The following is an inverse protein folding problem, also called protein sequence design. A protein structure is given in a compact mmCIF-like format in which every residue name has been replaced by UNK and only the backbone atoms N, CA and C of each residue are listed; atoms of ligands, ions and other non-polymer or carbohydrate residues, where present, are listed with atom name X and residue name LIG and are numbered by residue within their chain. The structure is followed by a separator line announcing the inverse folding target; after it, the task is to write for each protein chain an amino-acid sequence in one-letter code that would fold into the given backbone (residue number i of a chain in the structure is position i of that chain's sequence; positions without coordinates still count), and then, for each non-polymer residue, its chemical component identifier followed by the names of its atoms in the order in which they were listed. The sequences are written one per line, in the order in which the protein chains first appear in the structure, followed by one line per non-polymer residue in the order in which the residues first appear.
data_IF_105187762279
#
_entry.id   IF_105187762279
#
_cell.length_a   1.000
_cell.length_b   1.000
_cell.length_c   1.000
_cell.angle_alpha   90.00
_cell.angle_beta   90.00
_cell.angle_gamma   90.00
#
_symmetry.space_group_name_H-M   'P 1'
#
loop_
_entity.id
_entity.type
_entity.pdbx_description
1 polymer ?
#
# COMPACT_ATOMS: atom_id res chain seq x y z
N UNK A 1 -48.68 57.55 -4.69
CA UNK A 1 -50.27 56.62 -5.61
C UNK A 1 -50.14 55.86 -6.10
N UNK A 2 -50.98 54.61 -5.46
CA UNK A 2 -51.78 53.62 -5.58
C UNK A 2 -50.62 52.62 -6.70
N UNK A 3 -50.19 51.59 -5.98
CA UNK A 3 -50.62 50.05 -5.98
C UNK A 3 -51.72 49.49 -7.73
N UNK A 4 -51.15 48.16 -7.57
CA UNK A 4 -51.93 47.38 -8.40
C UNK A 4 -50.90 46.20 -8.39
N UNK A 5 -50.61 44.69 -8.00
CA UNK A 5 -51.23 43.67 -8.01
C UNK A 5 -51.68 43.59 -9.58
N UNK A 6 -50.60 41.74 -9.51
CA UNK A 6 -50.64 40.71 -10.52
C UNK A 6 -50.72 39.57 -10.12
N UNK A 7 -51.59 38.65 -9.59
CA UNK A 7 -51.04 37.48 -9.22
C UNK A 7 -50.28 36.63 -10.71
N UNK A 8 -49.50 35.71 -10.48
CA UNK A 8 -49.28 34.43 -11.27
C UNK A 8 -49.36 33.04 -10.33
N UNK A 9 -50.33 32.56 -11.18
CA UNK A 9 -50.47 31.22 -10.11
C UNK A 9 -49.43 30.37 -10.26
N UNK A 10 -48.72 29.44 -9.60
CA UNK A 10 -47.80 28.16 -9.66
C UNK A 10 -49.17 27.24 -10.23
N UNK A 11 -48.61 26.68 -11.14
CA UNK A 11 -49.29 25.59 -12.05
C UNK A 11 -48.33 24.31 -10.96
N UNK A 12 -48.76 23.38 -10.46
CA UNK A 12 -48.14 22.22 -10.30
C UNK A 12 -48.14 21.53 -11.05
N UNK A 13 -47.10 20.18 -11.54
CA UNK A 13 -47.13 19.44 -12.72
C UNK A 13 -47.73 18.34 -11.76
N UNK A 14 -48.54 17.02 -12.34
CA UNK A 14 -48.89 16.34 -11.64
C UNK A 14 -47.84 15.32 -10.97
N UNK A 15 -48.45 14.64 -9.77
CA UNK A 15 -47.90 13.29 -8.82
C UNK A 15 -47.94 12.07 -9.79
N UNK A 16 -47.03 11.64 -10.22
CA UNK A 16 -46.50 10.21 -11.03
C UNK A 16 -46.04 9.66 -9.59
N UNK A 17 -46.97 8.57 -9.44
CA UNK A 17 -46.65 7.54 -8.31
C UNK A 17 -45.25 6.70 -8.29
N UNK A 18 -44.66 6.55 -7.09
CA UNK A 18 -43.27 5.89 -7.03
C UNK A 18 -43.73 4.38 -7.31
N UNK A 19 -43.26 3.53 -8.13
CA UNK A 19 -42.56 2.18 -7.86
C UNK A 19 -41.27 2.19 -7.54
N UNK A 20 -41.00 1.84 -6.64
CA UNK A 20 -39.74 1.28 -6.01
C UNK A 20 -38.95 0.34 -6.57
N UNK A 21 -37.64 0.62 -7.55
CA UNK A 21 -36.66 -0.25 -7.55
C UNK A 21 -35.42 0.18 -6.87
N UNK A 22 -35.36 -0.55 -5.74
CA UNK A 22 -33.82 -0.33 -4.71
C UNK A 22 -32.77 -1.71 -5.81
N UNK A 23 -31.48 -1.39 -5.46
CA UNK A 23 -30.77 -0.85 -4.45
C UNK A 23 -29.64 -0.39 -4.82
N UNK A 24 -29.52 1.36 -4.58
CA UNK A 24 -28.21 1.52 -4.49
C UNK A 24 -27.45 1.71 -3.53
N UNK A 25 -26.79 0.95 -3.49
CA UNK A 25 -25.26 1.27 -2.27
C UNK A 25 -24.96 2.24 -1.83
N UNK A 26 -25.63 3.26 -0.85
CA UNK A 26 -25.33 4.27 -0.28
C UNK A 26 -24.69 4.08 0.47
N UNK A 27 -23.00 3.88 0.73
CA UNK A 27 -22.25 4.32 1.75
C UNK A 27 -22.19 5.07 2.68
N UNK A 28 -23.53 4.77 3.64
CA UNK A 28 -23.15 5.77 4.65
C UNK A 28 -22.27 4.93 5.97
N UNK A 29 -21.60 5.66 6.78
CA UNK A 29 -20.57 5.30 7.99
C UNK A 29 -21.64 4.90 9.05
N UNK A 30 -22.15 4.05 9.32
CA UNK A 30 -22.72 3.26 10.42
C UNK A 30 -22.29 1.50 10.72
N UNK A 31 -21.46 1.65 12.03
CA UNK A 31 -21.02 0.56 12.32
C UNK A 31 -21.47 -0.80 11.48
N UNK A 32 -21.10 -1.98 10.67
CA UNK A 32 -21.52 -2.83 10.10
C UNK A 32 -20.65 -4.05 10.86
N UNK A 33 -21.65 -4.28 11.85
CA UNK A 33 -21.74 -5.76 12.39
C UNK A 33 -21.80 -6.91 11.08
N UNK A 34 -20.93 -7.38 11.41
CA UNK A 34 -20.74 -8.65 10.99
C UNK A 34 -21.73 -9.81 10.27
N UNK A 35 -22.28 -9.67 9.32
CA UNK A 35 -22.92 -10.56 8.50
C UNK A 35 -23.31 -11.16 6.73
N UNK A 36 -22.24 -10.40 6.53
CA UNK A 36 -22.20 -10.87 4.59
C UNK A 36 -20.64 -10.97 4.65
N UNK A 37 -20.08 -12.41 3.99
CA UNK A 37 -18.78 -12.87 3.49
C UNK A 37 -18.10 -11.57 2.37
N UNK A 38 -16.99 -11.21 2.76
CA UNK A 38 -16.36 -10.04 1.96
C UNK A 38 -16.03 -11.18 0.31
N UNK A 39 -16.47 -10.34 -0.56
CA UNK A 39 -16.18 -11.21 -1.99
C UNK A 39 -14.73 -11.05 -2.88
N UNK A 40 -14.64 -12.01 -3.09
CA UNK A 40 -12.77 -12.12 -3.40
C UNK A 40 -12.96 -12.56 -4.70
N UNK A 41 -12.70 -11.56 -5.77
CA UNK A 41 -12.29 -12.34 -7.04
C UNK A 41 -10.67 -12.95 -7.37
N UNK A 42 -11.28 -13.68 -7.94
CA UNK A 42 -9.68 -14.87 -7.85
C UNK A 42 -9.72 -14.74 -9.84
N UNK A 43 -8.63 -14.22 -9.92
CA UNK A 43 -8.27 -13.59 -11.26
C UNK A 43 -6.77 -14.25 -11.50
N UNK A 44 -6.58 -14.92 -13.16
CA UNK A 44 -5.59 -15.72 -13.31
C UNK A 44 -5.03 -15.02 -14.58
N UNK A 45 -3.83 -14.71 -14.49
CA UNK A 45 -3.04 -14.19 -15.73
C UNK A 45 -3.22 -15.05 -17.18
N UNK A 46 -2.80 -16.53 -16.75
CA UNK A 46 -2.88 -17.47 -17.89
C UNK A 46 -3.67 -18.52 -17.05
N UNK A 47 -3.62 -19.70 -17.91
CA UNK A 47 -4.82 -20.49 -17.67
C UNK A 47 -3.93 -21.15 -17.30
N UNK A 48 -2.78 -21.46 -16.41
CA UNK A 48 -2.14 -21.97 -15.09
C UNK A 48 -2.63 -20.80 -13.57
N UNK A 49 -2.44 -20.29 -13.88
CA UNK A 49 -3.02 -19.56 -12.54
C UNK A 49 -4.87 -19.16 -12.82
N UNK A 50 -5.29 -19.88 -13.72
CA UNK A 50 -6.50 -19.46 -13.71
C UNK A 50 -7.30 -20.75 -13.45
N UNK A 51 -6.29 -21.69 -13.89
CA UNK A 51 -6.63 -23.47 -13.02
C UNK A 51 -6.79 -22.96 -11.26
N UNK A 52 -5.81 -22.69 -10.66
CA UNK A 52 -6.09 -22.45 -9.41
C UNK A 52 -6.75 -21.56 -9.11
N UNK A 53 -7.18 -20.17 -9.50
CA UNK A 53 -9.02 -20.07 -9.11
C UNK A 53 -9.48 -20.73 -9.04
N UNK A 54 -9.88 -21.51 -10.14
CA UNK A 54 -11.11 -22.47 -9.44
C UNK A 54 -11.04 -23.64 -8.80
N UNK A 55 -9.31 -24.16 -8.87
CA UNK A 55 -9.45 -25.17 -7.59
C UNK A 55 -9.43 -24.37 -5.77
N UNK A 56 -9.19 -22.75 -5.69
CA UNK A 56 -9.12 -22.55 -4.70
C UNK A 56 -10.95 -22.00 -4.53
N UNK A 57 -11.55 -21.60 -5.27
CA UNK A 57 -12.88 -21.66 -5.03
C UNK A 57 -13.91 -22.51 -5.14
N UNK A 58 -13.38 -24.08 -5.90
CA UNK A 58 -14.20 -25.34 -5.32
C UNK A 58 -13.62 -25.71 -3.90
N UNK A 59 -12.61 -25.48 -3.59
CA UNK A 59 -12.11 -26.23 -2.16
C UNK A 59 -12.61 -25.53 -0.70
N UNK A 60 -12.90 -24.15 -1.90
CA UNK A 60 -13.31 -23.05 -0.72
C UNK A 60 -12.80 -23.19 0.82
N UNK A 61 -11.06 -22.69 0.16
CA UNK A 61 -10.37 -22.95 1.47
C UNK A 61 -9.49 -21.44 1.71
N UNK A 62 -9.97 -20.08 1.18
CA UNK A 62 -9.70 -19.02 1.85
C UNK A 62 -10.58 -18.82 2.90
N UNK A 63 -9.76 -17.76 3.80
CA UNK A 63 -10.57 -17.26 4.77
C UNK A 63 -10.21 -15.91 5.76
N UNK A 64 -11.09 -15.17 6.44
CA UNK A 64 -10.27 -14.21 6.95
C UNK A 64 -9.78 -14.52 8.74
N UNK A 65 -8.97 -13.81 8.83
CA UNK A 65 -9.01 -14.23 10.62
C UNK A 65 -10.27 -14.01 11.61
N UNK A 66 -9.98 -14.66 12.76
CA UNK A 66 -11.10 -14.76 13.79
C UNK A 66 -12.30 -15.79 12.93
N UNK A 67 -12.30 -16.15 12.01
CA UNK A 67 -13.42 -17.22 11.57
C UNK A 67 -14.64 -15.83 10.26
N UNK A 68 -13.84 -15.00 10.23
CA UNK A 68 -14.42 -14.55 8.86
C UNK A 68 -14.51 -14.77 7.53
N UNK A 69 -15.67 -14.51 7.01
CA UNK A 69 -16.24 -15.51 5.55
C UNK A 69 -16.35 -14.89 4.77
N UNK A 70 -15.69 -15.89 3.66
CA UNK A 70 -15.19 -14.62 2.43
C UNK A 70 -15.81 -15.67 1.32
N UNK A 71 -16.09 -14.90 -0.03
CA UNK A 71 -17.07 -15.72 -0.94
C UNK A 71 -16.08 -15.60 -2.10
N UNK A 72 -15.56 -16.52 -2.47
CA UNK A 72 -14.35 -16.64 -3.79
C UNK A 72 -15.18 -16.78 -4.73
N UNK A 73 -15.01 -15.88 -5.85
CA UNK A 73 -15.81 -15.49 -7.57
C UNK A 73 -14.31 -16.03 -8.54
N UNK A 74 -15.00 -16.35 -9.68
CA UNK A 74 -13.97 -16.19 -10.51
C UNK A 74 -13.95 -14.70 -11.49
N UNK A 75 -13.18 -14.37 -11.76
CA UNK A 75 -12.79 -12.78 -13.02
C UNK A 75 -14.03 -13.20 -13.80
N UNK A 76 -14.53 -14.19 -14.43
CA UNK A 76 -15.23 -14.18 -15.50
C UNK A 76 -17.04 -13.97 -14.34
N UNK A 77 -17.30 -14.03 -13.08
CA UNK A 77 -18.29 -13.41 -12.67
C UNK A 77 -18.38 -12.38 -11.74
N UNK A 78 -17.25 -11.06 -12.48
CA UNK A 78 -16.93 -9.74 -11.48
C UNK A 78 -18.02 -9.31 -12.81
N UNK A 79 -18.70 -9.35 -14.44
CA UNK A 79 -19.32 -8.39 -14.89
C UNK A 79 -21.29 -9.14 -14.35
N UNK A 80 -20.96 -10.11 -13.76
CA UNK A 80 -22.58 -10.03 -13.35
C UNK A 80 -22.86 -8.98 -12.37
N UNK A 81 -21.93 -8.61 -11.59
CA UNK A 81 -22.43 -7.16 -10.44
C UNK A 81 -21.46 -6.14 -11.16
N UNK A 82 -22.04 -4.94 -11.08
CA UNK A 82 -21.84 -3.34 -11.51
C UNK A 82 -21.23 -2.86 -10.50
N UNK A 83 -19.97 -2.54 -10.65
CA UNK A 83 -19.10 -1.94 -10.04
C UNK A 83 -18.45 -0.30 -10.79
N UNK A 84 -18.66 0.89 -9.51
CA UNK A 84 -18.43 2.19 -9.76
C UNK A 84 -17.09 1.98 -10.75
N UNK A 85 -17.21 3.05 -11.77
CA UNK A 85 -16.07 3.37 -12.68
C UNK A 85 -14.39 3.12 -12.05
N UNK A 86 -14.62 3.79 -10.38
CA UNK A 86 -13.09 3.91 -9.83
C UNK A 86 -12.75 2.66 -9.38
N UNK A 87 -13.84 1.32 -9.92
CA UNK A 87 -13.09 0.09 -9.06
C UNK A 87 -11.95 -0.23 -9.57
N UNK A 88 -11.02 -0.98 -9.22
CA UNK A 88 -9.89 -1.56 -10.00
C UNK A 88 -10.17 -2.87 -10.88
N UNK A 89 -9.57 -2.15 -12.22
CA UNK A 89 -9.47 -2.58 -13.31
C UNK A 89 -8.31 -3.73 -13.81
N UNK A 90 -8.95 -4.86 -13.32
CA UNK A 90 -8.25 -6.13 -13.39
C UNK A 90 -7.33 -6.51 -15.29
N UNK A 91 -7.99 -5.69 -16.26
CA UNK A 91 -8.26 -6.05 -17.32
C UNK A 91 -6.45 -4.73 -18.03
N UNK A 92 -6.67 -3.57 -17.08
CA UNK A 92 -5.66 -2.81 -17.60
C UNK A 92 -4.16 -3.50 -16.63
N UNK A 93 -4.88 -3.76 -15.51
CA UNK A 93 -3.09 -4.47 -14.95
C UNK A 93 -2.98 -5.52 -15.36
N UNK A 94 -3.67 -6.40 -15.97
CA UNK A 94 -3.17 -7.51 -17.13
C UNK A 94 -2.32 -6.77 -18.28
N UNK A 95 -2.79 -5.48 -18.85
CA UNK A 95 -1.68 -5.01 -20.32
C UNK A 95 -0.52 -4.47 -19.67
N UNK A 96 -0.31 -4.16 -18.49
CA UNK A 96 0.73 -3.51 -18.08
C UNK A 96 1.71 -4.43 -17.37
N UNK A 97 1.19 -5.55 -16.93
CA UNK A 97 1.97 -6.62 -16.36
C UNK A 97 2.97 -7.52 -17.10
N UNK A 98 4.36 -7.42 -16.60
CA UNK A 98 5.28 -8.02 -17.73
C UNK A 98 6.14 -9.45 -17.16
N UNK A 99 5.63 -9.26 -15.65
CA UNK A 99 6.63 -10.58 -14.93
C UNK A 99 6.01 -11.98 -15.08
N UNK A 100 7.20 -12.93 -14.41
CA UNK A 100 6.83 -14.47 -14.52
C UNK A 100 6.97 -14.50 -13.48
N UNK A 101 7.10 -14.10 -11.94
CA UNK A 101 6.37 -14.48 -11.02
C UNK A 101 5.32 -13.64 -10.00
N UNK A 102 6.03 -12.64 -10.03
CA UNK A 102 5.16 -11.95 -9.13
C UNK A 102 3.81 -11.30 -9.72
N UNK A 103 2.90 -11.19 -9.30
CA UNK A 103 1.39 -10.13 -9.35
C UNK A 103 0.97 -11.01 -10.27
N UNK A 104 0.89 -12.19 -10.89
CA UNK A 104 0.16 -12.96 -11.84
C UNK A 104 -0.95 -13.86 -11.88
N UNK A 105 -1.38 -13.84 -9.58
CA UNK A 105 -2.49 -14.32 -9.52
C UNK A 105 -2.96 -13.44 -8.81
N UNK A 106 -3.90 -12.51 -9.40
CA UNK A 106 -5.14 -11.61 -8.49
C UNK A 106 -5.68 -12.01 -7.82
N UNK A 107 -6.12 -11.62 -6.79
CA UNK A 107 -7.69 -11.39 -5.91
C UNK A 107 -7.56 -9.70 -5.53
N UNK A 108 -8.99 -9.62 -6.10
CA UNK A 108 -9.57 -8.25 -5.96
C UNK A 108 -10.98 -8.23 -5.29
N UNK A 109 -11.36 -7.24 -4.51
CA UNK A 109 -12.29 -7.02 -3.59
C UNK A 109 -12.32 -5.86 -3.65
N UNK A 110 -13.63 -5.14 -3.73
CA UNK A 110 -14.45 -4.06 -3.56
C UNK A 110 -14.59 -3.75 -2.50
N UNK A 111 -14.39 -4.18 -1.19
CA UNK A 111 -14.41 -4.01 0.02
C UNK A 111 -14.32 -5.33 1.19
N UNK A 112 -13.04 -5.05 2.01
CA UNK A 112 -12.16 -6.06 2.21
C UNK A 112 -11.95 -5.59 3.81
N UNK A 113 -11.86 -6.41 4.80
CA UNK A 113 -11.61 -5.56 6.12
C UNK A 113 -9.74 -5.12 6.33
N UNK A 114 -8.65 -6.06 5.34
CA UNK A 114 -7.10 -5.70 5.03
C UNK A 114 -6.56 -6.87 4.18
N UNK A 115 -6.09 -6.38 2.87
CA UNK A 115 -5.25 -7.34 1.78
C UNK A 115 -4.38 -7.93 2.49
N UNK A 116 -3.69 -7.58 3.36
CA UNK A 116 -2.63 -8.07 4.55
C UNK A 116 -3.31 -9.18 5.47
N UNK A 117 -4.02 -9.19 5.69
CA UNK A 117 -4.97 -10.62 6.10
C UNK A 117 -5.21 -11.85 5.57
N UNK A 118 -5.96 -11.38 4.21
CA UNK A 118 -6.16 -12.25 2.82
C UNK A 118 -4.74 -12.91 2.78
N UNK A 119 -3.98 -12.33 2.42
CA UNK A 119 -2.15 -12.89 1.88
C UNK A 119 -1.82 -13.83 2.96
N UNK A 120 -1.72 -12.74 4.31
CA UNK A 120 -0.65 -13.74 5.62
C UNK A 120 -1.08 -14.45 6.32
N UNK A 121 -3.28 -14.73 6.45
CA UNK A 121 -3.56 -15.78 6.59
C UNK A 121 -3.57 -17.30 5.82
N UNK A 122 -3.94 -17.00 5.04
CA UNK A 122 -3.90 -18.00 3.45
C UNK A 122 -2.99 -18.42 2.91
N UNK A 123 -1.88 -17.97 3.52
CA UNK A 123 -0.26 -17.89 2.65
C UNK A 123 0.00 -19.39 2.42
N UNK A 124 -0.58 -20.45 2.69
CA UNK A 124 -0.45 -22.26 2.12
C UNK A 124 -0.99 -22.37 1.38
N UNK A 125 -2.31 -21.84 1.14
CA UNK A 125 -3.58 -22.01 0.14
C UNK A 125 -2.84 -21.02 -1.37
N UNK A 126 -2.25 -19.91 -1.26
CA UNK A 126 -1.72 -18.77 -2.29
C UNK A 126 -0.63 -19.27 -2.63
N UNK A 127 -0.23 -19.31 -4.46
CA UNK A 127 1.12 -19.23 -4.80
C UNK A 127 1.86 -18.26 -4.36
N UNK A 128 3.21 -17.94 -4.03
CA UNK A 128 4.21 -17.18 -4.40
C UNK A 128 3.93 -15.94 -5.43
N UNK A 129 3.87 -15.15 -4.90
CA UNK A 129 3.85 -13.93 -5.89
C UNK A 129 2.27 -13.39 -6.00
N UNK A 130 1.22 -14.33 -5.30
CA UNK A 130 0.03 -13.98 -5.38
C UNK A 130 0.07 -12.28 -4.79
N UNK A 131 -1.05 -11.54 -5.47
CA UNK A 131 -0.91 -10.40 -4.89
C UNK A 131 -2.34 -9.91 -4.92
N UNK A 132 -3.10 -9.63 -3.19
CA UNK A 132 -4.51 -8.76 -3.02
C UNK A 132 -5.01 -7.62 -3.13
N UNK A 133 -5.66 -7.24 -4.10
CA UNK A 133 -5.97 -5.58 -4.15
C UNK A 133 -7.56 -5.40 -3.40
N UNK A 134 -7.39 -4.57 -3.03
CA UNK A 134 -8.97 -3.75 -2.36
C UNK A 134 -9.14 -2.62 -2.84
N UNK A 135 -10.40 -2.00 -3.64
CA UNK A 135 -10.81 -1.14 -3.09
C UNK A 135 -11.24 -0.15 -1.98
N UNK A 136 -11.62 -0.70 -0.85
CA UNK A 136 -11.66 -0.20 0.37
C UNK A 136 -11.75 -1.16 1.50
N UNK A 137 -10.74 -0.68 2.26
CA UNK A 137 -10.23 -1.58 3.97
C UNK A 137 -11.08 -0.77 4.72
N UNK A 138 -11.87 -1.62 5.69
CA UNK A 138 -12.49 -1.02 6.80
C UNK A 138 -11.84 -1.41 7.66
N UNK A 139 -10.39 -2.22 8.01
CA UNK A 139 -9.38 -2.79 9.22
C UNK A 139 -8.12 -2.66 8.44
N UNK A 140 -7.68 -1.86 7.87
CA UNK A 140 -6.59 -1.43 7.25
C UNK A 140 -5.42 -1.82 8.34
N UNK A 141 -3.91 -1.89 8.15
CA UNK A 141 -3.11 -2.57 8.88
C UNK A 141 -1.99 -1.66 8.29
N UNK A 142 -1.34 -0.78 9.36
CA UNK A 142 -0.16 -0.52 9.66
C UNK A 142 0.77 -1.24 10.68
N UNK A 143 2.22 -0.55 10.76
CA UNK A 143 3.12 -1.28 11.59
C UNK A 143 2.65 -0.77 13.07
N UNK A 144 3.25 -1.61 14.06
CA UNK A 144 3.56 -1.46 15.73
C UNK A 144 1.45 -1.19 15.77
N UNK A 145 0.81 -1.80 15.31
CA UNK A 145 -0.53 -1.74 15.77
C UNK A 145 -1.30 -0.26 15.29
N UNK A 146 -0.77 0.48 14.72
CA UNK A 146 -1.40 1.26 13.78
C UNK A 146 -2.56 1.07 12.39
N UNK A 147 -3.35 1.79 12.40
CA UNK A 147 -4.58 1.39 11.39
C UNK A 147 -3.95 2.17 10.24
N UNK A 148 -4.39 1.63 9.09
CA UNK A 148 -4.09 2.35 8.03
C UNK A 148 -5.40 3.01 7.09
N UNK A 149 -5.72 4.57 7.63
CA UNK A 149 -6.82 4.67 6.59
C UNK A 149 -6.89 4.68 5.32
N UNK A 150 -8.14 4.25 4.59
CA UNK A 150 -8.07 3.53 3.77
C UNK A 150 -9.68 4.35 2.62
N UNK A 151 -9.13 5.72 2.48
CA UNK A 151 -10.35 6.13 1.59
C UNK A 151 -10.33 6.20 0.07
N UNK A 152 -11.30 6.14 -0.71
CA UNK A 152 -11.09 5.45 -2.15
C UNK A 152 -10.71 6.27 -2.77
N UNK A 153 -9.79 5.46 -3.77
CA UNK A 153 -8.78 6.61 -4.80
C UNK A 153 -7.77 5.80 -4.03
N UNK A 154 -7.97 5.84 -2.97
CA UNK A 154 -6.16 4.92 -2.54
C UNK A 154 -5.52 3.80 -2.50
N UNK A 155 -4.60 3.26 -3.23
CA UNK A 155 -4.21 2.00 -3.86
C UNK A 155 -3.72 0.91 -3.05
N UNK A 156 -4.21 0.08 -2.35
CA UNK A 156 -4.11 -1.12 -1.23
C UNK A 156 -3.71 -2.41 -1.69
N UNK A 157 -2.49 -2.49 -1.59
CA UNK A 157 -2.53 -4.17 -2.09
C UNK A 157 -1.60 -4.87 -0.96
N UNK A 158 -1.66 -6.31 -0.92
CA UNK A 158 -0.58 -6.65 -0.27
C UNK A 158 0.27 -8.31 -1.02
N UNK A 159 1.41 -8.76 -1.02
CA UNK A 159 1.33 -9.90 -1.87
C UNK A 159 2.52 -11.16 -1.00
N UNK A 160 1.96 -11.88 -1.55
CA UNK A 160 2.77 -13.22 -0.99
C UNK A 160 4.28 -12.91 -1.14
N UNK A 161 5.35 -13.24 -0.59
CA UNK A 161 6.89 -13.85 -0.83
C UNK A 161 7.47 -14.72 -0.01
N UNK A 162 8.44 -15.94 -0.51
CA UNK A 162 8.81 -16.77 0.46
C UNK A 162 10.80 -16.59 0.42
N UNK A 163 11.40 -16.60 1.35
CA UNK A 163 12.63 -16.47 1.47
C UNK A 163 13.18 -17.09 2.35
N UNK A 164 14.49 -17.61 2.27
CA UNK A 164 15.28 -18.51 2.93
C UNK A 164 16.10 -18.01 4.01
N UNK A 165 17.13 -16.75 3.67
CA UNK A 165 18.04 -16.45 4.78
C UNK A 165 17.42 -15.30 5.53
N UNK A 166 16.85 -15.68 6.99
CA UNK A 166 16.42 -14.82 8.07
C UNK A 166 17.15 -13.71 7.95
N UNK A 167 17.97 -13.26 7.76
CA UNK A 167 18.92 -12.03 7.90
C UNK A 167 19.08 -10.87 7.04
N UNK A 168 18.16 -11.67 5.96
CA UNK A 168 18.04 -10.76 4.55
C UNK A 168 16.41 -10.25 4.74
N UNK A 169 15.47 -11.23 5.22
CA UNK A 169 14.54 -10.84 4.94
C UNK A 169 13.88 -9.57 5.75
N UNK A 170 14.62 -8.85 7.01
CA UNK A 170 14.43 -7.25 7.52
C UNK A 170 14.89 -6.53 6.05
N UNK A 171 15.75 -6.50 5.51
CA UNK A 171 16.06 -6.04 3.95
C UNK A 171 14.61 -5.86 3.26
N UNK A 172 13.85 -6.63 3.22
CA UNK A 172 12.99 -6.77 1.95
C UNK A 172 12.19 -5.28 1.73
N UNK A 173 11.70 -5.01 2.61
CA UNK A 173 11.62 -3.25 3.09
C UNK A 173 11.44 -2.43 2.13
N UNK A 174 12.95 -2.62 1.93
CA UNK A 174 13.56 -1.69 1.53
C UNK A 174 13.58 -1.62 0.29
N UNK A 175 13.63 -3.24 -0.40
CA UNK A 175 13.19 -3.63 -1.90
C UNK A 175 11.91 -3.11 -2.51
N UNK A 176 10.88 -3.05 -1.11
CA UNK A 176 10.20 -2.62 -1.74
C UNK A 176 9.84 -1.47 -2.12
N UNK A 177 10.19 -0.28 -0.85
CA UNK A 177 10.06 0.78 -1.11
C UNK A 177 10.34 1.26 -2.43
N UNK A 178 12.01 0.79 -2.70
CA UNK A 178 12.49 0.90 -4.11
C UNK A 178 11.38 0.59 -5.05
N UNK A 179 11.13 -0.51 -5.10
CA UNK A 179 10.19 -0.94 -5.99
C UNK A 179 9.12 0.19 -6.36
N UNK A 180 8.14 0.57 -5.23
CA UNK A 180 7.30 1.52 -5.21
C UNK A 180 7.97 3.27 -5.64
N UNK A 181 8.97 3.10 -5.29
CA UNK A 181 9.27 4.39 -6.41
C UNK A 181 10.03 4.52 -7.25
N UNK A 182 10.65 3.30 -7.83
CA UNK A 182 10.76 2.90 -9.37
C UNK A 182 9.49 2.98 -10.59
N UNK A 183 8.17 2.49 -9.68
CA UNK A 183 7.17 2.39 -10.82
C UNK A 183 6.54 3.73 -10.41
N UNK A 184 6.73 4.53 -9.65
CA UNK A 184 6.41 6.29 -9.68
C UNK A 184 7.18 6.38 -10.88
N UNK A 185 8.01 6.48 -10.59
CA UNK A 185 9.29 7.81 -11.96
C UNK A 185 8.81 6.57 -13.21
N UNK A 186 8.57 5.20 -13.57
CA UNK A 186 8.59 4.40 -14.75
C UNK A 186 6.98 5.14 -15.60
N UNK A 187 6.26 5.36 -14.37
CA UNK A 187 4.67 5.67 -14.79
C UNK A 187 4.65 7.15 -15.52
N UNK A 188 5.52 7.94 -14.81
CA UNK A 188 5.81 9.25 -15.18
C UNK A 188 6.74 9.16 -17.11
N UNK A 189 7.99 8.53 -16.75
CA UNK A 189 7.98 8.50 -18.31
C UNK A 189 7.32 8.01 -19.32
N UNK A 190 6.55 6.86 -19.05
CA UNK A 190 5.42 5.93 -20.13
C UNK A 190 4.47 6.83 -20.58
N UNK A 191 3.84 7.57 -19.58
CA UNK A 191 2.71 8.66 -19.91
C UNK A 191 3.20 10.40 -19.97
N UNK A 192 4.52 10.47 -20.08
CA UNK A 192 5.04 12.11 -20.54
C UNK A 192 4.20 12.54 -19.16
N UNK A 193 4.24 12.01 -17.68
CA UNK A 193 3.87 12.97 -16.68
C UNK A 193 5.33 14.02 -16.07
N UNK A 194 5.15 15.28 -15.69
CA UNK A 194 6.05 15.40 -15.08
C UNK A 194 7.13 14.56 -14.24
N UNK A 195 8.43 14.68 -13.64
CA UNK A 195 8.68 13.96 -12.77
C UNK A 195 8.17 14.29 -10.93
N UNK A 196 7.19 12.87 -10.82
CA UNK A 196 7.03 13.27 -9.36
C UNK A 196 7.93 12.65 -8.20
N UNK A 197 8.56 13.53 -7.24
CA UNK A 197 9.63 12.82 -6.11
C UNK A 197 9.58 12.02 -4.94
N UNK A 198 8.81 11.18 -5.24
CA UNK A 198 8.56 10.29 -4.21
C UNK A 198 9.71 9.46 -3.41
N UNK A 199 10.24 10.19 -2.04
CA UNK A 199 11.10 9.87 -1.36
C UNK A 199 10.68 8.72 -0.48
N UNK A 200 11.92 7.93 0.28
CA UNK A 200 11.54 7.05 1.34
C UNK A 200 12.01 7.68 2.78
N UNK A 201 10.96 8.02 3.35
CA UNK A 201 11.61 7.85 4.57
C UNK A 201 11.23 6.71 5.58
N UNK A 202 12.76 6.34 6.40
CA UNK A 202 12.98 5.09 6.85
C UNK A 202 12.33 4.99 8.27
N UNK A 203 11.87 3.73 8.30
CA UNK A 203 11.99 2.65 7.60
C UNK A 203 11.23 2.14 6.77
N UNK A 204 9.73 2.33 6.72
CA UNK A 204 8.46 2.49 5.67
C UNK A 204 7.99 2.64 5.00
N UNK A 205 8.19 4.54 5.51
CA UNK A 205 6.79 5.57 4.58
C UNK A 205 7.50 5.94 3.80
N UNK A 206 6.51 6.81 2.64
CA UNK A 206 6.74 6.85 1.45
C UNK A 206 6.33 8.35 1.19
N UNK A 207 7.17 9.47 1.08
CA UNK A 207 6.81 10.89 1.29
C UNK A 207 6.80 11.81 -0.39
N UNK A 208 5.92 12.46 -0.15
CA UNK A 208 5.76 13.70 -1.84
C UNK A 208 5.69 15.10 -1.32
N UNK A 209 6.47 15.98 -1.54
CA UNK A 209 6.55 17.53 -0.82
C UNK A 209 6.70 17.95 0.74
N UNK A 210 7.20 16.79 0.94
CA UNK A 210 7.09 16.54 2.55
C UNK A 210 5.92 15.96 3.37
N UNK A 211 5.25 15.88 3.01
CA UNK A 211 3.86 14.86 3.27
C UNK A 211 3.80 13.28 3.13
N UNK A 212 3.51 12.47 4.23
CA UNK A 212 3.12 11.29 3.79
C UNK A 212 2.45 10.92 3.21
N UNK A 213 2.28 10.07 1.77
CA UNK A 213 1.63 9.52 0.61
C UNK A 213 1.88 7.74 0.28
N UNK A 214 2.68 7.65 1.32
CA UNK A 214 2.48 5.83 1.61
C UNK A 214 3.10 5.28 2.57
N UNK A 215 2.87 3.74 2.75
CA UNK A 215 3.43 3.08 3.72
C UNK A 215 3.21 1.84 3.45
N UNK A 216 4.70 0.77 3.66
CA UNK A 216 4.89 -0.16 3.38
C UNK A 216 4.84 -1.16 4.79
N UNK A 217 4.58 -2.28 4.80
CA UNK A 217 3.81 -3.57 5.96
C UNK A 217 4.87 -4.64 5.71
N UNK A 218 5.93 -5.33 6.02
CA UNK A 218 6.31 -6.36 5.70
C UNK A 218 6.03 -7.15 7.16
N UNK A 219 5.52 -8.58 6.94
CA UNK A 219 5.52 -9.26 8.44
C UNK A 219 6.15 -10.79 7.68
N UNK A 220 6.69 -11.41 8.26
CA UNK A 220 7.06 -12.63 8.16
C UNK A 220 6.48 -13.70 9.15
N UNK A 221 6.19 -15.22 8.63
CA UNK A 221 5.89 -15.85 9.38
C UNK A 221 7.15 -17.17 8.97
N UNK A 222 7.75 -17.74 9.77
CA UNK A 222 8.65 -18.98 9.63
C UNK A 222 8.07 -20.33 9.76
N UNK A 223 8.32 -21.11 8.95
CA UNK A 223 7.26 -22.42 8.39
C UNK A 223 8.08 -23.37 7.29
N UNK A 224 8.17 -24.37 7.41
CA UNK A 224 8.93 -25.54 6.86
C UNK A 224 10.67 -25.17 6.07
N UNK A 225 11.04 -24.61 7.25
CA UNK A 225 12.47 -23.74 7.11
C UNK A 225 12.61 -23.21 5.57
N UNK A 226 11.07 -22.20 5.80
CA UNK A 226 11.17 -20.88 4.77
C UNK A 226 10.74 -19.87 5.63
N UNK A 227 11.27 -18.56 5.37
CA UNK A 227 9.71 -17.16 5.91
C UNK A 227 9.04 -16.95 4.75
N UNK A 228 8.04 -17.08 5.33
CA UNK A 228 6.81 -16.66 4.41
C UNK A 228 6.50 -15.48 4.33
N UNK A 229 6.50 -14.22 3.61
CA UNK A 229 6.38 -12.53 3.86
C UNK A 229 5.46 -12.72 3.41
N UNK A 230 4.64 -11.26 3.82
CA UNK A 230 3.85 -11.00 3.19
C UNK A 230 3.85 -9.64 3.57
N UNK A 231 3.74 -9.21 2.60
CA UNK A 231 4.19 -7.29 2.24
C UNK A 231 2.77 -6.60 1.74
N UNK A 232 2.51 -5.74 2.22
CA UNK A 232 1.74 -4.49 1.96
C UNK A 232 1.74 -3.32 1.65
N UNK A 233 1.21 -2.45 0.76
CA UNK A 233 1.53 -1.11 0.52
C UNK A 233 -0.22 -0.74 0.72
N UNK A 234 0.22 0.44 1.22
CA UNK A 234 -1.10 1.55 1.62
C UNK A 234 -0.82 3.11 0.60
N UNK A 235 -0.82 3.22 -0.66
CA UNK A 235 -0.40 4.64 -1.43
C UNK A 235 -1.19 5.36 -1.59
N UNK A 236 -1.42 6.64 -1.60
CA UNK A 236 -2.09 7.97 -1.66
C UNK A 236 -2.34 8.16 -3.23
N UNK A 237 -2.86 8.04 -4.26
CA UNK A 237 -3.03 7.99 -5.58
C UNK A 237 -4.15 9.18 -6.31
N UNK A 238 -5.86 9.01 -5.76
CA UNK A 238 -6.79 9.79 -5.97
C UNK A 238 -7.53 10.42 -4.70
N UNK A 239 -6.91 10.18 -3.47
CA UNK A 239 -7.56 10.35 -2.06
C UNK A 239 -6.67 11.54 -1.71
N UNK A 240 -7.22 13.19 -1.90
CA UNK A 240 -6.37 14.26 -1.31
C UNK A 240 -6.33 13.66 0.68
N UNK A 241 -7.12 13.15 1.11
CA UNK A 241 -6.90 13.14 2.41
C UNK A 241 -6.56 11.89 2.89
N UNK A 242 -6.23 11.53 4.00
CA UNK A 242 -5.97 12.47 5.15
C UNK A 242 -4.85 13.55 4.49
N UNK A 243 -3.82 13.47 4.01
CA UNK A 243 -2.33 14.36 4.11
C UNK A 243 -2.35 14.83 2.63
N UNK A 244 -2.35 13.64 1.16
CA UNK A 244 -1.94 14.32 -0.21
C UNK A 244 -1.91 13.20 -0.73
N UNK A 245 -2.14 12.90 -2.31
CA UNK A 245 -2.26 12.56 -3.05
C UNK A 245 -1.60 12.36 -4.27
N UNK A 246 -1.12 11.53 -5.45
CA UNK A 246 -0.12 11.60 -6.66
C UNK A 246 -0.79 12.39 -7.28
N UNK A 247 -2.25 12.68 -7.60
CA UNK A 247 -3.30 13.09 -8.65
C UNK A 247 -3.46 14.64 -8.36
N UNK A 248 -3.47 15.30 -6.77
CA UNK A 248 -3.35 16.53 -6.31
C UNK A 248 -1.76 16.96 -6.62
N UNK A 249 -0.57 16.33 -6.39
CA UNK A 249 0.54 16.70 -7.16
C UNK A 249 0.66 17.32 -8.44
N UNK A 250 0.23 15.78 -9.79
CA UNK A 250 0.37 15.65 -10.96
C UNK A 250 -0.86 17.26 -11.20
N UNK A 251 -1.53 17.24 -10.74
CA UNK A 251 -2.24 18.48 -11.18
C UNK A 251 -1.92 19.69 -11.06
N UNK A 252 -1.03 20.04 -9.96
CA UNK A 252 -0.42 20.91 -9.80
C UNK A 252 0.93 21.30 -10.59
N UNK A 253 1.40 20.41 -11.05
CA UNK A 253 2.71 19.99 -12.14
C UNK A 253 2.05 19.88 -13.10
N UNK A 254 1.08 20.11 -13.60
CA UNK A 254 0.66 19.87 -15.44
C UNK A 254 -0.73 20.33 -15.84
N UNK A 255 -0.56 20.70 -17.02
CA UNK A 255 -2.16 21.33 -17.45
C UNK A 255 -3.11 20.46 -18.16
N UNK A 256 -2.48 19.36 -18.72
CA UNK A 256 -3.63 18.03 -18.93
C UNK A 256 -3.88 17.40 -18.00
N UNK A 257 -5.33 17.00 -17.99
CA UNK A 257 -6.04 16.44 -17.54
C UNK A 257 -5.83 14.76 -17.41
N UNK A 258 -4.47 14.45 -16.86
CA UNK A 258 -3.84 13.33 -16.57
C UNK A 258 -4.10 12.62 -15.66
N UNK A 259 -4.13 11.46 -15.17
CA UNK A 259 -4.43 10.69 -13.67
C UNK A 259 -3.11 10.02 -13.92
N UNK A 260 -2.78 9.35 -12.71
CA UNK A 260 -2.16 8.26 -12.12
C UNK A 260 -3.47 6.93 -11.82
N UNK A 261 -3.05 5.79 -13.12
CA UNK A 261 -4.08 4.82 -12.38
C UNK A 261 -3.57 3.66 -11.47
N UNK A 262 -4.70 3.63 -10.67
CA UNK A 262 -3.90 2.19 -9.65
C UNK A 262 -3.32 1.12 -10.05
N UNK A 263 -3.92 0.68 -11.62
CA UNK A 263 -3.73 -0.55 -11.88
C UNK A 263 -2.26 -0.72 -12.78
N UNK A 264 -1.97 0.46 -13.33
CA UNK A 264 -0.61 0.99 -14.02
C UNK A 264 0.66 1.23 -12.45
N UNK A 265 0.47 1.40 -11.95
CA UNK A 265 1.20 1.95 -10.42
C UNK A 265 1.51 0.28 -10.08
N UNK A 266 0.45 -0.73 -9.58
CA UNK A 266 0.15 -2.13 -8.98
C UNK A 266 1.46 -2.39 -10.45
N UNK A 267 0.96 -2.81 -11.40
CA UNK A 267 2.25 -3.02 -12.88
C UNK A 267 3.65 -2.69 -12.48
N UNK A 268 3.32 -1.45 -13.02
CA UNK A 268 4.53 -1.04 -13.19
C UNK A 268 5.82 -1.54 -11.86
N UNK A 269 4.85 -1.44 -10.25
CA UNK A 269 5.08 -2.08 -8.95
C UNK A 269 6.10 -3.32 -8.94
N UNK A 270 5.15 -4.16 -9.70
CA UNK A 270 5.89 -5.65 -9.96
C UNK A 270 6.74 -5.88 -10.72
N UNK A 271 6.62 -5.14 -12.06
CA UNK A 271 7.90 -4.70 -12.66
C UNK A 271 9.15 -4.57 -12.40
N UNK A 272 9.28 -3.73 -11.45
CA UNK A 272 10.41 -3.33 -11.08
C UNK A 272 10.55 -4.15 -9.80
N UNK A 273 9.84 -4.67 -9.23
CA UNK A 273 9.70 -5.23 -7.72
C UNK A 273 10.42 -6.81 -8.13
N UNK A 274 10.17 -7.25 -9.50
CA UNK A 274 10.67 -8.72 -9.47
C UNK A 274 12.32 -8.75 -10.48
N UNK A 275 12.38 -7.10 -11.08
CA UNK A 275 14.01 -7.32 -11.51
C UNK A 275 14.68 -6.53 -9.91
N UNK A 276 14.55 -6.10 -9.36
CA UNK A 276 14.95 -5.38 -8.09
C UNK A 276 15.00 -6.43 -6.70
N UNK A 277 14.41 -7.64 -6.52
CA UNK A 277 14.30 -8.70 -6.00
C UNK A 277 15.14 -9.88 -6.90
N UNK A 278 15.81 -9.70 -7.56
CA UNK A 278 16.81 -10.72 -8.12
C UNK A 278 17.70 -10.20 -7.96
N UNK A 279 18.24 -8.78 -8.37
CA UNK A 279 19.25 -8.08 -7.68
C UNK A 279 20.14 -8.57 -5.95
N UNK A 280 18.56 -8.25 -5.55
CA UNK A 280 18.70 -7.95 -3.96
C UNK A 280 19.06 -9.93 -3.51
N UNK A 281 18.35 -10.82 -4.16
CA UNK A 281 18.82 -12.13 -3.37
C UNK A 281 19.85 -12.78 -4.27
N UNK A 282 20.63 -12.90 -5.47
CA UNK A 282 21.71 -12.75 -5.93
C UNK A 282 22.93 -12.29 -5.74
N UNK A 283 22.77 -11.10 -5.19
CA UNK A 283 23.98 -10.19 -4.82
C UNK A 283 23.93 -8.95 -3.99
N UNK A 284 23.19 -9.60 -2.47
CA UNK A 284 22.46 -8.38 -2.06
C UNK A 284 21.98 -7.59 -1.76
N UNK A 285 21.58 -6.38 -0.56
CA UNK A 285 21.38 -5.52 -0.45
C UNK A 285 22.43 -4.57 -0.68
N UNK A 286 23.60 -4.81 -0.59
CA UNK A 286 24.64 -3.79 -0.83
C UNK A 286 24.94 -3.02 -2.28
N UNK A 287 24.14 -3.68 -3.34
CA UNK A 287 24.35 -3.63 -4.75
C UNK A 287 23.23 -2.66 -4.94
N UNK A 288 22.04 -2.58 -4.13
CA UNK A 288 20.91 -1.32 -4.14
C UNK A 288 20.74 -0.53 -3.12
N UNK A 289 22.11 0.23 -2.48
CA UNK A 289 22.28 0.71 -1.09
C UNK A 289 22.73 2.28 -1.62
N UNK A 290 22.90 2.64 -3.35
CA UNK A 290 23.13 3.85 -3.70
C UNK A 290 21.77 4.40 -4.26
N UNK A 291 21.27 3.42 -4.72
CA UNK A 291 19.61 3.58 -5.50
C UNK A 291 18.71 4.24 -3.73
N UNK A 292 18.86 3.40 -2.95
CA UNK A 292 17.98 3.79 -1.91
C UNK A 292 18.33 5.26 -0.97
N UNK A 293 19.77 5.42 -0.87
CA UNK A 293 20.48 6.61 0.01
C UNK A 293 20.19 7.78 -1.18
N UNK A 294 20.28 7.49 -2.59
CA UNK A 294 19.78 8.44 -3.22
C UNK A 294 18.34 8.72 -3.30
N UNK A 295 17.52 8.11 -2.55
CA UNK A 295 16.05 8.28 -2.97
C UNK A 295 15.15 8.10 -1.12
N UNK A 296 16.31 7.93 0.17
CA UNK A 296 15.65 8.47 1.09
C UNK A 296 15.61 9.77 1.09
N UNK A 297 15.09 10.49 2.43
CA UNK A 297 15.26 11.49 3.01
C UNK A 297 16.23 11.88 3.89
N UNK A 298 16.92 10.96 4.45
CA UNK A 298 17.92 11.12 5.43
C UNK A 298 19.27 11.25 5.38
N UNK A 299 20.08 11.25 3.77
CA UNK A 299 21.39 11.60 4.06
C UNK A 299 22.25 12.72 4.52
N UNK A 300 23.03 12.97 5.62
CA UNK A 300 23.64 14.22 6.19
C UNK A 300 22.54 14.82 7.13
N UNK A 301 21.25 14.00 7.49
CA UNK A 301 21.00 14.65 8.77
C UNK A 301 21.36 14.94 10.00
N UNK A 302 21.41 15.54 10.72
CA UNK A 302 21.92 15.31 12.02
C UNK A 302 20.28 15.60 13.27
N UNK A 303 20.88 14.78 13.83
CA UNK A 303 19.60 14.14 15.09
C UNK A 303 19.84 14.18 16.21
N UNK A 304 19.24 14.39 17.38
CA UNK A 304 18.81 14.37 18.86
C UNK A 304 18.97 12.74 18.89
N UNK A 305 19.71 12.29 19.30
CA UNK A 305 19.35 11.46 20.14
C UNK A 305 19.37 11.30 21.43
N UNK A 306 17.52 11.15 22.55
CA UNK A 306 17.10 11.05 23.66
C UNK A 306 17.41 9.41 24.21
N UNK A 307 18.36 9.39 25.56
CA UNK A 307 18.33 8.48 26.11
C UNK A 307 18.22 8.67 27.98
N UNK A 308 17.18 7.71 27.85
CA UNK A 308 17.11 8.03 29.34
C UNK A 308 17.50 7.52 30.36
N UNK A 309 18.59 7.73 30.97
CA UNK A 309 19.04 6.59 31.84
C UNK A 309 18.92 7.53 33.29
N UNK A 310 18.32 6.33 34.21
CA UNK A 310 17.22 6.30 35.22
C UNK A 310 16.36 8.19 35.28
N UNK A 311 16.94 9.25 35.90
CA UNK A 311 16.19 10.34 35.98
C UNK A 311 16.93 11.54 34.83
N UNK A 312 17.89 10.94 34.60
CA UNK A 312 18.68 11.70 33.36
C UNK A 312 18.38 11.74 31.89
N UNK A 313 18.33 12.85 31.08
CA UNK A 313 17.94 12.12 29.86
C UNK A 313 19.53 12.84 29.47
N UNK A 314 19.89 12.11 28.50
CA UNK A 314 21.24 12.57 27.94
C UNK A 314 20.79 12.41 26.50
N UNK A 315 21.50 13.49 25.96
CA UNK A 315 21.32 14.12 24.69
C UNK A 315 22.68 13.88 23.80
N UNK A 316 22.58 12.93 22.97
CA UNK A 316 23.74 12.69 21.81
C UNK A 316 23.32 13.50 20.52
N UNK A 317 24.32 14.35 20.04
CA UNK A 317 24.13 14.64 18.23
C UNK A 317 24.55 13.81 17.69
N UNK A 318 24.27 13.20 16.33
CA UNK A 318 24.50 12.12 15.64
C UNK A 318 24.19 12.45 14.03
N UNK A 319 25.31 12.16 13.53
CA UNK A 319 24.82 12.27 11.77
C UNK A 319 24.35 11.00 11.38
N UNK A 320 23.24 11.00 10.32
CA UNK A 320 22.85 9.77 9.95
C UNK A 320 23.51 9.47 8.54
N UNK A 321 24.49 8.34 8.24
CA UNK A 321 25.24 7.83 7.80
C UNK A 321 24.51 6.99 6.76
N UNK A 322 23.98 6.10 6.99
CA UNK A 322 23.61 4.97 6.09
C UNK A 322 22.85 4.04 6.94
N UNK A 323 23.00 2.85 6.59
CA UNK A 323 22.22 1.93 7.05
C UNK A 323 23.42 0.79 7.40
N UNK A 324 23.44 0.02 8.39
CA UNK A 324 24.37 -1.49 9.48
C UNK A 324 23.69 -2.42 8.43
N UNK A 325 24.75 -3.26 7.94
CA UNK A 325 24.54 -4.60 7.46
C UNK A 325 23.45 -5.32 7.45
N UNK A 326 22.62 -5.17 9.50
CA UNK A 326 21.50 -5.66 9.45
C UNK A 326 20.10 -4.88 9.45
N UNK A 327 20.66 -4.02 8.44
CA UNK A 327 19.62 -2.72 7.77
C UNK A 327 19.17 -1.90 9.03
N UNK A 328 19.29 -1.69 9.73
CA UNK A 328 19.49 -0.44 11.20
C UNK A 328 20.18 0.89 10.26
N UNK A 329 19.38 2.02 11.35
CA UNK A 329 19.71 2.99 11.18
C UNK A 329 21.10 3.50 11.45
N UNK A 330 22.15 3.86 10.85
CA UNK A 330 23.72 4.03 11.32
C UNK A 330 23.71 5.28 11.34
N UNK A 331 23.86 5.91 12.73
CA UNK A 331 24.54 7.33 12.76
C UNK A 331 26.01 7.66 13.68
N UNK A 332 26.33 8.41 13.51
CA UNK A 332 27.73 8.62 13.62
C UNK A 332 28.38 10.05 14.68
N UNK A 333 28.37 9.73 16.39
CA UNK A 333 28.35 11.08 16.79
C UNK A 333 29.72 11.86 16.73
N UNK A 334 29.74 12.96 17.01
CA UNK A 334 30.44 13.90 16.91
C UNK A 334 32.26 13.60 17.27
N UNK A 335 31.81 13.19 18.54
CA UNK A 335 32.94 11.84 18.99
C UNK A 335 33.49 10.86 18.10
N UNK A 336 33.20 10.51 16.68
CA UNK A 336 33.39 9.33 15.61
C UNK A 336 32.51 8.12 16.35
N UNK A 337 31.66 7.99 17.58
CA UNK A 337 30.89 7.11 18.13
C UNK A 337 30.09 6.58 17.38
N UNK A 338 30.09 4.91 16.62
CA UNK A 338 28.71 4.71 15.60
C UNK A 338 28.10 4.04 16.88
N UNK A 339 26.41 4.47 16.16
CA UNK A 339 25.10 4.67 17.30
C UNK A 339 24.39 3.82 16.41
N UNK A 340 23.72 2.99 16.54
CA UNK A 340 22.82 1.73 15.70
C UNK A 340 21.22 2.47 16.00
N UNK A 341 20.22 2.33 15.39
CA UNK A 341 19.39 2.86 15.52
C UNK A 341 18.28 1.87 15.11
N UNK A 342 17.42 1.46 15.73
CA UNK A 342 16.35 0.19 15.96
C UNK A 342 14.71 1.24 15.51
N UNK A 343 14.27 0.04 14.72
CA UNK A 343 12.79 1.54 13.85
C UNK A 343 11.71 0.52 15.18
N UNK A 344 11.63 -0.21 16.11
CA UNK A 344 11.09 -0.82 16.78
C UNK A 344 11.35 -0.42 18.41
N UNK A 345 12.16 -0.12 18.73
CA UNK A 345 12.89 0.74 20.13
C UNK A 345 13.30 2.28 19.75
N UNK A 346 13.04 3.14 18.64
CA UNK A 346 13.08 4.05 18.67
C UNK A 346 11.79 4.70 18.33
N UNK A 347 11.44 6.04 18.34
CA UNK A 347 10.35 7.14 18.06
C UNK A 347 11.30 8.24 17.35
N UNK A 348 10.96 7.83 15.94
CA UNK A 348 11.83 9.68 14.87
C UNK A 348 11.10 10.12 14.75
N UNK A 349 11.14 11.70 15.11
CA UNK A 349 10.71 12.51 14.60
C UNK A 349 11.65 13.55 13.58
N UNK A 350 11.35 13.15 12.98
CA UNK A 350 12.27 13.40 11.06
C UNK A 350 12.04 14.79 11.04
N UNK A 351 11.09 15.67 11.44
CA UNK A 351 11.02 17.38 11.12
C UNK A 351 11.71 18.04 11.57
N UNK A 352 11.76 17.21 13.59
CA UNK A 352 12.90 17.66 14.62
C UNK A 352 13.65 17.16 14.62
N UNK A 353 14.32 16.54 13.95
CA UNK A 353 15.49 16.13 14.02
C UNK A 353 15.72 15.22 15.36
N UNK A 354 14.87 14.73 15.74
CA UNK A 354 14.82 14.01 17.24
C UNK A 354 14.43 12.23 17.08
N UNK A 355 15.37 11.66 18.04
CA UNK A 355 15.11 10.05 17.87
C UNK A 355 15.32 10.05 19.49
N UNK A 356 14.21 9.42 19.94
CA UNK A 356 13.68 9.39 21.16
C UNK A 356 14.02 7.21 21.54
N UNK A 357 14.67 7.12 22.04
CA UNK A 357 14.95 5.09 22.59
C UNK A 357 13.11 5.01 23.58
N UNK A 358 12.47 4.10 22.79
CA UNK A 358 11.31 3.71 23.79
C UNK A 358 11.95 2.77 24.98
N UNK A 359 11.35 3.11 26.32
CA UNK A 359 11.69 2.06 27.17
C UNK A 359 11.10 0.87 27.25
N UNK A 360 11.11 -0.18 27.27
CA UNK A 360 10.84 -1.71 27.50
C UNK A 360 9.52 -1.62 28.69
#
# INVERSE_FOLDING_TARGET
MLVQSSRFRFLFPPIQKRIPSSLSFSVASSAMDSASPSMLFLCGKSSTESEIAKSLKINDTLNLPNGGKVSALLQSEINTFRFGEDAFNVDLFWNSLSTKRFGRFLIWSPLLPSTHDIVSHNFCELPVGTVCVADTQFKGRGRSKNAWESPRGCLMFSFTLQMEDGKTVPLVQYVVSLAVTEAIKDVCDRNGFPFIDVRIKWPNDLYLNGLKVGGILCTSTYKSKKFNVSSGIGFNVGNEKPTTCLNTVLKELSTTPNEFRREDITAAFFNKFEMLYDIFINQGFQTLEELYYRTWLHSGQRVIVQEKNEDRVVESVVTIQGLTSSGYLLAIGDDNQMCELHPDGNSFDFFKGLVRRKLE
#
